data_IF_355238190420
#
_entry.id   IF_355238190420
#
_cell.length_a   1.000
_cell.length_b   1.000
_cell.length_c   1.000
_cell.angle_alpha   90.00
_cell.angle_beta   90.00
_cell.angle_gamma   90.00
#
_symmetry.space_group_name_H-M   'P 1'
#
loop_
_entity.id
_entity.type
_entity.pdbx_description
1 polymer ?
#
# COMPACT_ATOMS: atom_id res chain seq x y z
N UNK A 1 -4.23 -6.72 -14.70
CA UNK A 1 -5.23 -6.83 -15.84
C UNK A 1 -6.38 -6.87 -14.45
N UNK A 2 -7.23 -5.85 -15.15
CA UNK A 2 -8.89 -6.03 -14.45
C UNK A 2 -9.55 -6.79 -15.78
N UNK A 3 -10.43 -7.61 -15.69
CA UNK A 3 -11.51 -7.83 -17.07
C UNK A 3 -12.08 -6.24 -17.34
N UNK A 4 -11.89 -5.94 -18.50
CA UNK A 4 -12.67 -4.69 -19.30
C UNK A 4 -14.25 -5.05 -19.30
N UNK A 5 -15.55 -4.28 -19.19
CA UNK A 5 -16.46 -4.67 -19.82
C UNK A 5 -16.72 -5.30 -21.18
N UNK A 6 -16.33 -4.25 -21.89
CA UNK A 6 -16.08 -4.74 -23.03
C UNK A 6 -15.63 -6.24 -23.72
N UNK A 7 -14.29 -6.53 -22.98
CA UNK A 7 -13.67 -7.90 -22.86
C UNK A 7 -15.16 -8.70 -22.42
N UNK A 8 -15.63 -8.58 -21.29
CA UNK A 8 -16.67 -9.50 -21.21
C UNK A 8 -17.59 -9.37 -21.79
N UNK A 9 -18.21 -8.86 -22.56
CA UNK A 9 -19.58 -8.94 -23.86
C UNK A 9 -18.73 -9.31 -25.05
N UNK A 10 -17.49 -9.57 -25.33
CA UNK A 10 -17.55 -10.40 -26.98
C UNK A 10 -16.62 -11.38 -26.56
N UNK A 11 -16.66 -12.28 -25.04
CA UNK A 11 -16.80 -13.29 -24.47
C UNK A 11 -18.14 -14.25 -24.45
N UNK A 12 -19.28 -13.14 -23.88
CA UNK A 12 -20.58 -13.79 -23.99
C UNK A 12 -21.35 -13.59 -25.26
N UNK A 13 -20.74 -12.88 -26.19
CA UNK A 13 -21.37 -12.87 -27.93
C UNK A 13 -20.78 -14.23 -28.41
N UNK A 14 -19.49 -14.62 -27.90
CA UNK A 14 -18.60 -15.60 -28.86
C UNK A 14 -19.48 -16.97 -28.72
N UNK A 15 -19.82 -16.78 -26.76
CA UNK A 15 -20.77 -17.66 -26.63
C UNK A 15 -21.97 -18.21 -26.75
N UNK A 16 -22.61 -17.34 -27.20
CA UNK A 16 -24.06 -16.94 -27.45
C UNK A 16 -24.20 -17.69 -28.93
N UNK A 17 -22.86 -17.18 -30.03
CA UNK A 17 -23.02 -17.79 -31.54
C UNK A 17 -22.19 -18.82 -31.72
N UNK A 18 -21.56 -19.51 -30.58
CA UNK A 18 -21.23 -20.96 -30.75
C UNK A 18 -21.35 -21.26 -29.19
N UNK A 19 -22.47 -21.89 -29.05
CA UNK A 19 -23.12 -22.61 -27.90
C UNK A 19 -22.57 -23.89 -27.64
N UNK A 20 -22.31 -24.63 -28.52
CA UNK A 20 -21.18 -26.20 -28.75
C UNK A 20 -19.54 -26.06 -28.64
N UNK A 21 -18.76 -25.05 -28.43
CA UNK A 21 -17.64 -25.03 -28.43
C UNK A 21 -17.25 -24.36 -26.63
N UNK A 22 -16.81 -25.33 -25.78
CA UNK A 22 -16.49 -24.79 -24.62
C UNK A 22 -15.64 -23.19 -24.77
N UNK A 23 -15.21 -22.63 -23.78
CA UNK A 23 -14.67 -21.17 -23.41
C UNK A 23 -13.15 -22.20 -22.80
N UNK A 24 -12.08 -21.56 -23.48
CA UNK A 24 -10.65 -22.07 -22.97
C UNK A 24 -10.53 -21.54 -21.29
N UNK A 25 -9.55 -22.14 -20.84
CA UNK A 25 -9.19 -21.99 -19.64
C UNK A 25 -8.94 -20.42 -19.09
N UNK A 26 -8.38 -19.80 -20.48
CA UNK A 26 -8.17 -18.13 -19.96
C UNK A 26 -9.61 -17.03 -20.11
N UNK A 27 -10.80 -17.74 -20.70
CA UNK A 27 -11.93 -17.17 -20.67
C UNK A 27 -12.83 -17.91 -19.90
N UNK A 28 -12.27 -18.98 -19.07
CA UNK A 28 -13.21 -18.95 -18.11
C UNK A 28 -12.78 -18.78 -16.64
N UNK A 29 -11.77 -18.20 -17.01
CA UNK A 29 -10.86 -17.01 -15.79
C UNK A 29 -11.04 -16.43 -15.84
N UNK A 30 -11.15 -15.58 -16.85
CA UNK A 30 -12.08 -14.18 -16.97
C UNK A 30 -13.25 -14.18 -16.44
N UNK A 31 -14.39 -15.03 -16.65
CA UNK A 31 -15.67 -15.06 -16.22
C UNK A 31 -15.69 -15.18 -14.78
N UNK A 32 -14.72 -15.59 -14.65
CA UNK A 32 -14.91 -16.00 -13.03
C UNK A 32 -14.20 -15.11 -12.16
N UNK A 33 -13.21 -14.40 -12.71
CA UNK A 33 -12.58 -12.85 -12.19
C UNK A 33 -14.32 -12.06 -12.04
N UNK A 34 -14.60 -11.86 -12.98
CA UNK A 34 -15.60 -10.90 -13.61
C UNK A 34 -17.05 -11.45 -12.80
N UNK A 35 -16.82 -12.54 -12.00
CA UNK A 35 -18.64 -12.76 -11.23
C UNK A 35 -18.12 -12.48 -9.84
N UNK A 36 -16.68 -11.80 -9.32
CA UNK A 36 -16.74 -11.49 -8.10
C UNK A 36 -17.13 -9.94 -7.97
N UNK A 37 -17.79 -9.86 -7.20
CA UNK A 37 -18.37 -8.14 -6.84
C UNK A 37 -17.27 -7.58 -6.21
N UNK A 38 -17.38 -5.94 -6.68
CA UNK A 38 -16.59 -5.26 -6.35
C UNK A 38 -14.88 -5.42 -5.96
N UNK A 39 -14.44 -6.38 -6.95
CA UNK A 39 -13.01 -7.17 -7.42
C UNK A 39 -12.51 -6.09 -7.69
N UNK A 40 -12.78 -4.95 -8.11
CA UNK A 40 -11.76 -3.62 -7.93
C UNK A 40 -11.59 -2.71 -6.87
N UNK A 41 -12.20 -2.92 -6.22
CA UNK A 41 -12.30 -1.91 -4.58
C UNK A 41 -11.25 -3.00 -3.49
N UNK A 42 -11.83 -3.95 -4.07
CA UNK A 42 -11.12 -5.27 -2.45
C UNK A 42 -9.35 -5.61 -3.55
N UNK A 43 -9.48 -5.35 -4.32
CA UNK A 43 -7.46 -5.54 -4.88
C UNK A 43 -7.03 -3.88 -4.35
N UNK A 44 -7.47 -2.72 -4.64
CA UNK A 44 -7.33 -1.48 -4.31
C UNK A 44 -7.12 -1.78 -2.73
N UNK A 45 -7.72 -2.39 -1.79
CA UNK A 45 -7.68 -2.51 -0.12
C UNK A 45 -6.50 -3.59 0.22
N UNK A 46 -6.29 -4.31 -0.84
CA UNK A 46 -5.18 -5.50 -0.93
C UNK A 46 -3.92 -5.13 -1.16
N UNK A 47 -3.88 -3.83 -1.93
CA UNK A 47 -2.44 -3.12 -2.31
C UNK A 47 -2.54 -2.20 -1.50
N UNK A 48 -3.58 -1.82 -0.59
CA UNK A 48 -3.29 -0.80 0.37
C UNK A 48 -2.64 -1.35 1.67
N UNK A 49 -3.12 -2.61 1.58
CA UNK A 49 -2.59 -3.31 2.77
C UNK A 49 -1.17 -3.65 2.55
N UNK A 50 -1.07 -4.19 1.50
CA UNK A 50 0.74 -4.74 1.21
C UNK A 50 1.15 -3.27 1.43
N UNK A 51 0.99 -2.05 0.95
CA UNK A 51 2.03 -0.91 1.00
C UNK A 51 2.15 -0.21 2.19
N UNK A 52 0.81 -0.12 3.10
CA UNK A 52 0.31 -0.03 4.73
C UNK A 52 1.85 -1.16 5.47
N UNK A 53 1.35 -2.12 5.63
CA UNK A 53 3.03 -3.05 6.30
C UNK A 53 3.91 -2.58 5.55
N UNK A 54 4.52 -2.41 4.93
CA UNK A 54 5.90 -1.92 4.15
C UNK A 54 6.10 -0.33 4.66
N UNK A 55 4.86 0.39 4.65
CA UNK A 55 5.11 1.96 4.81
C UNK A 55 5.37 1.84 7.08
N UNK A 56 4.62 1.14 7.61
CA UNK A 56 4.96 1.04 9.20
C UNK A 56 6.15 0.47 9.48
N UNK A 57 6.67 -0.17 8.74
CA UNK A 57 8.14 -0.91 9.14
C UNK A 57 9.45 0.44 8.82
N UNK A 58 9.05 0.83 7.56
CA UNK A 58 10.06 1.89 7.60
C UNK A 58 9.84 3.27 8.17
N UNK A 59 8.38 3.58 8.31
CA UNK A 59 8.64 4.47 9.69
C UNK A 59 9.00 3.94 11.08
N UNK A 60 9.15 2.67 11.47
CA UNK A 60 10.02 2.00 12.52
C UNK A 60 11.67 1.93 11.75
N UNK A 61 12.12 1.81 11.28
CA UNK A 61 13.21 2.24 10.81
C UNK A 61 13.92 3.29 10.88
N UNK A 62 13.30 4.29 10.49
CA UNK A 62 13.29 5.49 10.19
C UNK A 62 12.97 6.02 11.85
N UNK A 63 12.38 6.17 12.34
CA UNK A 63 12.34 6.61 13.96
C UNK A 63 13.04 5.89 14.75
N UNK A 64 13.85 4.97 14.22
CA UNK A 64 15.11 4.22 14.94
C UNK A 64 16.46 5.33 14.28
N UNK A 65 16.55 5.60 12.83
CA UNK A 65 17.46 6.21 12.65
C UNK A 65 17.87 7.90 13.30
N UNK A 66 16.26 8.08 13.35
CA UNK A 66 16.34 9.66 13.50
C UNK A 66 16.64 9.96 15.32
N UNK A 67 16.35 8.76 15.99
CA UNK A 67 16.69 8.45 17.20
C UNK A 67 18.05 8.51 17.71
N UNK A 68 18.68 7.61 16.60
CA UNK A 68 20.41 7.31 16.44
C UNK A 68 21.07 8.94 16.03
N UNK A 69 20.61 9.13 15.01
CA UNK A 69 21.34 10.62 14.31
C UNK A 69 21.16 11.75 15.63
N UNK A 70 19.92 11.90 16.36
CA UNK A 70 19.94 12.67 17.54
C UNK A 70 21.13 12.32 18.36
N UNK A 71 20.63 11.54 19.01
CA UNK A 71 21.91 10.66 20.09
C UNK A 71 23.44 10.79 19.53
N UNK A 72 23.92 10.61 18.59
CA UNK A 72 25.25 10.64 17.96
C UNK A 72 25.54 12.74 17.65
N UNK A 73 24.49 13.40 18.22
CA UNK A 73 25.05 14.99 18.24
C UNK A 73 24.97 15.47 16.91
N UNK A 74 24.67 14.95 15.65
CA UNK A 74 24.63 15.56 14.56
C UNK A 74 23.52 16.00 14.21
N UNK A 75 23.22 17.02 15.03
CA UNK A 75 21.79 17.87 15.07
C UNK A 75 21.78 19.00 13.85
N UNK A 76 22.80 19.36 13.67
CA UNK A 76 23.65 21.19 12.99
C UNK A 76 22.52 21.11 10.95
N UNK A 77 21.39 20.31 10.65
CA UNK A 77 20.92 20.74 9.44
C UNK A 77 19.48 20.06 9.67
N UNK A 78 18.54 19.62 10.54
CA UNK A 78 17.42 19.34 10.61
C UNK A 78 16.75 20.47 10.87
N UNK A 79 15.93 21.09 9.93
CA UNK A 79 14.90 22.01 9.98
C UNK A 79 13.98 21.98 11.33
N UNK A 80 13.86 23.04 12.07
CA UNK A 80 13.41 22.87 13.19
C UNK A 80 11.78 22.13 13.84
N UNK A 81 11.01 22.28 12.31
CA UNK A 81 9.73 22.38 12.24
C UNK A 81 9.82 20.27 12.53
N UNK A 82 10.82 19.52 11.66
CA UNK A 82 11.10 18.22 11.45
C UNK A 82 11.63 17.65 12.80
N UNK A 83 12.20 18.28 14.09
CA UNK A 83 12.40 18.11 15.67
C UNK A 83 11.56 18.19 16.16
N UNK A 84 10.51 18.61 16.10
CA UNK A 84 9.06 19.19 16.67
C UNK A 84 8.17 18.15 16.18
N UNK A 85 8.00 18.07 15.49
CA UNK A 85 6.82 17.00 14.42
C UNK A 85 7.79 15.45 15.26
N UNK A 86 8.94 15.22 15.12
CA UNK A 86 9.61 13.83 16.03
C UNK A 86 9.16 13.48 17.29
N UNK A 87 9.53 14.64 18.30
CA UNK A 87 9.40 14.53 19.42
C UNK A 87 7.67 14.30 19.91
N UNK A 88 6.78 15.33 19.07
CA UNK A 88 5.64 14.98 19.29
C UNK A 88 4.99 13.34 19.36
N UNK A 89 5.60 12.63 18.25
CA UNK A 89 5.32 11.43 17.62
C UNK A 89 5.95 10.66 18.51
N UNK A 90 7.37 10.97 19.46
CA UNK A 90 7.93 9.64 19.92
C UNK A 90 7.97 10.11 21.39
N UNK A 91 7.63 10.72 21.82
CA UNK A 91 7.22 11.62 23.14
C UNK A 91 8.21 11.85 23.71
N UNK A 92 9.14 12.40 23.29
CA UNK A 92 10.55 13.03 23.92
C UNK A 92 10.18 13.97 24.53
N UNK A 93 10.14 13.76 25.96
CA UNK A 93 10.56 15.74 26.65
C UNK A 93 11.92 15.11 26.68
N UNK A 94 12.34 16.72 26.36
CA UNK A 94 13.61 16.85 26.02
C UNK A 94 13.75 17.14 27.17
N UNK A 95 13.86 16.49 28.38
CA UNK A 95 14.78 17.27 30.09
C UNK A 95 15.71 17.15 29.38
N UNK A 96 16.45 18.43 28.65
CA UNK A 96 17.74 18.44 28.63
C UNK A 96 18.31 19.14 30.49
N UNK A 97 18.87 19.04 31.21
CA UNK A 97 19.42 18.50 32.54
C UNK A 97 20.17 19.11 31.90
N UNK A 98 20.37 20.37 32.24
CA UNK A 98 21.97 21.92 32.41
C UNK A 98 22.40 20.60 33.49
N UNK A 99 23.42 19.71 33.28
CA UNK A 99 25.16 19.57 34.24
C UNK A 99 25.81 20.21 34.00
N UNK A 100 26.07 21.31 35.13
CA UNK A 100 27.35 21.70 34.92
C UNK A 100 28.70 20.92 35.14
#
# INVERSE_FOLDING_TARGET
MLPTPEEKHKIQEATICNPYLPLGSAEQFFMMLSSISELPARLKLWIFKLDYENMEKNIGVFSRLCRAYICSGNYLSASDDWISAVSSVVGFTTTLSPGH
#
